data_IF_276383209428
#
_entry.id   IF_276383209428
#
_cell.length_a   1.000
_cell.length_b   1.000
_cell.length_c   1.000
_cell.angle_alpha   90.00
_cell.angle_beta   90.00
_cell.angle_gamma   90.00
#
_symmetry.space_group_name_H-M   'P 1'
#
loop_
_entity.id
_entity.type
_entity.pdbx_description
1 polymer ?
#
# COMPACT_ATOMS: atom_id res chain seq x y z
N UNK A 1 14.63 54.38 -63.88
CA UNK A 1 14.57 53.89 -62.09
C UNK A 1 16.14 53.53 -61.85
N UNK A 2 16.67 54.47 -60.56
CA UNK A 2 17.71 53.60 -60.55
C UNK A 2 18.13 52.82 -59.46
N UNK A 3 18.44 51.45 -59.29
CA UNK A 3 18.59 50.46 -57.94
C UNK A 3 19.74 50.70 -57.27
N UNK A 4 19.45 50.89 -55.84
CA UNK A 4 20.61 50.67 -55.10
C UNK A 4 20.85 49.46 -54.01
N UNK A 5 21.86 49.05 -53.91
CA UNK A 5 21.88 48.18 -52.61
C UNK A 5 22.63 48.31 -51.81
N UNK A 6 21.92 48.20 -50.30
CA UNK A 6 22.46 48.76 -49.63
C UNK A 6 23.00 47.49 -49.00
N UNK A 7 24.25 47.22 -47.92
CA UNK A 7 24.97 46.61 -47.25
C UNK A 7 25.62 47.20 -45.65
N UNK A 8 24.55 46.86 -45.17
CA UNK A 8 23.89 47.67 -44.02
C UNK A 8 24.16 46.04 -43.15
N UNK A 9 24.98 46.13 -41.81
CA UNK A 9 25.44 45.00 -41.35
C UNK A 9 24.60 44.96 -40.23
N UNK A 10 23.83 45.92 -39.70
CA UNK A 10 22.66 45.95 -38.86
C UNK A 10 21.38 47.09 -39.57
N UNK A 11 20.74 46.55 -40.58
CA UNK A 11 19.54 46.82 -40.69
C UNK A 11 18.38 46.26 -39.87
N UNK A 12 16.92 46.83 -40.39
CA UNK A 12 15.74 45.80 -40.13
C UNK A 12 15.77 44.31 -40.19
N UNK A 13 14.60 44.08 -39.28
CA UNK A 13 14.80 42.39 -39.21
C UNK A 13 13.04 42.47 -39.54
N UNK A 14 12.89 40.97 -40.51
CA UNK A 14 11.06 40.71 -40.78
C UNK A 14 11.01 40.05 -39.58
N UNK A 15 9.73 40.36 -38.61
CA UNK A 15 9.06 39.33 -37.76
C UNK A 15 8.09 38.81 -37.85
N UNK A 16 8.05 37.55 -37.61
CA UNK A 16 7.06 37.10 -37.78
C UNK A 16 6.54 36.91 -36.23
N UNK A 17 4.99 36.76 -35.78
CA UNK A 17 4.95 36.42 -34.29
C UNK A 17 3.76 35.90 -34.66
N UNK A 18 3.45 34.43 -33.79
CA UNK A 18 2.66 33.38 -33.57
C UNK A 18 2.00 33.60 -32.66
N UNK A 19 2.27 34.35 -31.56
CA UNK A 19 1.39 35.09 -30.77
C UNK A 19 1.12 36.51 -30.43
N UNK A 20 0.96 36.79 -28.76
CA UNK A 20 0.94 38.47 -28.48
C UNK A 20 2.42 39.46 -29.45
N UNK A 21 1.66 40.51 -29.58
CA UNK A 21 2.70 41.38 -30.59
C UNK A 21 3.10 42.13 -29.52
N UNK A 22 4.59 42.52 -29.86
CA UNK A 22 5.27 43.73 -28.50
C UNK A 22 5.01 44.70 -28.69
N UNK A 23 4.78 45.52 -27.30
CA UNK A 23 4.36 46.96 -27.65
C UNK A 23 5.34 47.89 -28.04
N UNK A 24 5.11 49.11 -28.51
CA UNK A 24 5.92 49.90 -29.18
C UNK A 24 7.39 50.50 -28.25
N UNK A 25 7.05 50.45 -27.21
CA UNK A 25 7.80 50.90 -25.86
C UNK A 25 9.15 50.00 -25.68
N UNK A 26 8.83 48.49 -25.89
CA UNK A 26 10.15 47.41 -25.35
C UNK A 26 11.20 47.97 -26.23
N UNK A 27 12.22 47.56 -25.79
CA UNK A 27 13.34 47.35 -25.81
C UNK A 27 13.89 46.02 -26.41
N UNK A 28 14.60 46.20 -27.54
CA UNK A 28 15.28 44.68 -28.23
C UNK A 28 16.33 44.99 -28.12
N UNK A 29 16.97 43.28 -27.53
CA UNK A 29 18.44 43.28 -27.41
C UNK A 29 18.94 42.61 -28.50
N UNK A 30 19.50 42.71 -29.12
CA UNK A 30 20.29 41.71 -30.85
C UNK A 30 21.60 40.85 -30.65
N UNK A 31 21.28 39.59 -29.98
CA UNK A 31 22.74 39.05 -30.48
C UNK A 31 23.06 38.52 -31.58
N UNK A 32 24.25 38.55 -31.90
CA UNK A 32 24.41 37.05 -33.12
C UNK A 32 25.69 36.47 -32.74
N UNK A 33 24.60 35.40 -32.87
CA UNK A 33 25.41 33.72 -32.66
C UNK A 33 27.13 33.49 -33.22
N UNK A 34 27.91 32.36 -32.97
CA UNK A 34 28.99 31.82 -33.61
C UNK A 34 28.88 31.58 -35.02
N UNK A 35 29.76 32.42 -35.56
CA UNK A 35 29.57 31.90 -37.30
C UNK A 35 30.02 30.49 -37.34
N UNK A 36 29.48 29.68 -37.43
CA UNK A 36 30.22 28.01 -37.82
C UNK A 36 31.04 28.49 -39.00
N UNK A 37 32.70 28.18 -38.93
CA UNK A 37 33.40 28.61 -40.07
C UNK A 37 33.36 27.79 -41.37
N UNK A 38 32.37 26.38 -41.33
CA UNK A 38 32.05 25.65 -42.33
C UNK A 38 30.31 25.87 -43.47
N UNK A 39 29.83 26.61 -42.80
CA UNK A 39 28.53 27.30 -43.85
C UNK A 39 29.02 28.04 -43.67
N UNK A 40 28.46 28.90 -45.41
CA UNK A 40 28.50 29.97 -45.95
C UNK A 40 26.60 30.75 -46.11
N UNK A 41 26.50 30.53 -44.81
CA UNK A 41 24.95 30.59 -44.34
C UNK A 41 25.33 31.82 -43.45
N UNK A 42 24.17 32.85 -43.72
CA UNK A 42 24.18 34.13 -42.67
C UNK A 42 24.11 33.64 -41.22
N UNK A 43 24.85 34.69 -40.43
CA UNK A 43 25.16 34.32 -39.28
C UNK A 43 23.71 34.10 -38.55
N UNK A 44 23.53 33.40 -37.87
CA UNK A 44 22.39 33.85 -37.03
C UNK A 44 21.72 34.68 -36.05
N UNK A 45 20.71 34.99 -35.77
CA UNK A 45 20.26 36.41 -35.18
C UNK A 45 19.23 36.13 -33.83
N UNK A 46 20.00 36.17 -32.96
CA UNK A 46 18.87 35.83 -31.72
C UNK A 46 18.24 37.39 -30.96
N UNK A 47 17.23 37.43 -30.86
CA UNK A 47 16.59 39.11 -30.53
C UNK A 47 15.91 38.51 -29.21
N UNK A 48 16.32 39.20 -28.15
CA UNK A 48 15.18 39.66 -27.26
C UNK A 48 14.46 40.52 -26.51
N UNK A 49 13.52 40.32 -26.63
CA UNK A 49 12.58 41.68 -26.18
C UNK A 49 11.94 41.24 -24.38
N UNK A 50 12.18 41.80 -23.33
CA UNK A 50 11.75 41.61 -22.01
C UNK A 50 10.79 42.80 -21.53
N UNK A 51 9.20 41.80 -21.37
CA UNK A 51 8.59 42.40 -21.04
C UNK A 51 8.32 42.27 -19.26
N UNK A 52 7.05 42.78 -18.32
CA UNK A 52 7.05 42.46 -17.26
C UNK A 52 6.42 40.74 -17.17
N UNK A 53 5.87 40.46 -17.64
CA UNK A 53 5.50 39.24 -17.50
C UNK A 53 5.71 38.24 -18.75
N UNK A 54 6.26 38.57 -19.91
CA UNK A 54 6.12 37.89 -21.08
C UNK A 54 7.93 38.23 -21.77
N UNK A 55 8.86 36.81 -21.75
CA UNK A 55 9.83 37.10 -22.60
C UNK A 55 9.38 36.65 -23.98
N UNK A 56 9.75 37.62 -25.12
CA UNK A 56 9.55 37.68 -26.26
C UNK A 56 11.38 37.26 -26.93
N UNK A 57 11.41 35.58 -27.20
CA UNK A 57 12.97 35.28 -27.51
C UNK A 57 12.40 35.10 -29.32
N UNK A 58 13.39 35.37 -30.10
CA UNK A 58 13.21 35.25 -31.90
C UNK A 58 14.58 34.37 -32.19
N UNK A 59 14.29 33.18 -33.03
CA UNK A 59 15.65 33.12 -33.71
C UNK A 59 15.95 33.72 -35.33
N UNK A 60 16.55 33.68 -36.01
CA UNK A 60 16.33 33.92 -37.25
C UNK A 60 16.19 32.91 -37.91
N UNK A 61 14.91 32.29 -39.09
CA UNK A 61 14.34 30.83 -39.29
C UNK A 61 15.14 30.40 -40.70
N UNK A 62 16.67 30.28 -40.17
CA UNK A 62 17.27 29.77 -41.29
C UNK A 62 16.62 28.37 -41.48
N UNK A 63 15.86 28.07 -42.02
CA UNK A 63 15.37 26.47 -42.13
C UNK A 63 16.78 26.01 -42.64
N UNK A 64 16.87 24.64 -42.36
CA UNK A 64 18.10 24.26 -43.21
C UNK A 64 18.07 23.88 -44.71
N UNK A 65 16.75 24.03 -45.01
CA UNK A 65 16.45 24.11 -46.64
C UNK A 65 16.40 25.26 -47.30
N UNK A 66 16.15 26.55 -46.71
CA UNK A 66 15.56 27.39 -47.38
C UNK A 66 16.40 28.24 -48.42
N UNK A 67 15.84 28.19 -49.61
CA UNK A 67 16.80 29.33 -50.67
C UNK A 67 16.23 30.38 -51.23
N UNK A 68 15.73 30.67 -49.99
CA UNK A 68 14.69 32.36 -50.28
C UNK A 68 15.66 33.53 -49.36
N UNK A 69 15.91 34.32 -50.05
CA UNK A 69 16.57 35.63 -49.27
C UNK A 69 15.32 36.51 -49.58
N UNK A 70 14.87 36.99 -48.32
CA UNK A 70 14.26 37.99 -47.98
C UNK A 70 14.61 39.85 -48.02
N UNK A 71 14.21 40.34 -48.68
CA UNK A 71 14.85 42.16 -49.40
C UNK A 71 13.35 42.81 -48.87
N UNK A 72 14.16 43.91 -48.24
CA UNK A 72 13.33 45.18 -48.01
C UNK A 72 13.34 46.42 -49.11
N UNK A 73 12.46 46.52 -49.43
CA UNK A 73 12.99 47.59 -50.36
C UNK A 73 11.96 48.67 -50.33
N UNK A 74 12.66 50.22 -50.24
CA UNK A 74 11.98 51.62 -49.89
C UNK A 74 12.45 52.11 -50.94
N UNK A 75 11.01 52.50 -51.42
CA UNK A 75 10.40 53.04 -53.08
C UNK A 75 10.61 54.41 -52.16
N UNK A 76 11.13 55.48 -53.10
CA UNK A 76 10.86 57.35 -53.13
C UNK A 76 10.54 57.68 -54.28
N UNK A 77 9.11 58.16 -53.95
CA UNK A 77 8.00 58.65 -55.46
C UNK A 77 8.59 59.69 -56.62
N UNK A 78 9.11 60.47 -55.49
CA UNK A 78 9.79 61.97 -55.74
C UNK A 78 11.15 61.53 -56.68
N UNK A 79 11.99 60.96 -56.10
CA UNK A 79 13.38 60.66 -56.72
C UNK A 79 13.27 59.25 -58.00
N UNK A 80 12.12 58.63 -57.81
CA UNK A 80 12.22 57.29 -58.90
C UNK A 80 13.07 55.84 -58.37
N UNK A 81 13.66 56.14 -57.16
CA UNK A 81 14.95 55.19 -56.60
C UNK A 81 13.92 54.36 -55.90
N UNK A 82 14.20 53.01 -56.19
CA UNK A 82 14.34 51.93 -55.38
C UNK A 82 15.66 51.59 -54.13
N UNK A 83 15.46 51.36 -53.44
CA UNK A 83 16.43 50.56 -52.60
C UNK A 83 16.11 49.80 -51.77
N UNK A 84 17.04 48.68 -51.86
CA UNK A 84 17.02 47.30 -51.53
C UNK A 84 17.93 46.93 -50.58
N UNK A 85 17.25 46.57 -49.61
CA UNK A 85 18.65 46.00 -48.13
C UNK A 85 17.79 44.58 -47.98
N UNK A 86 19.17 43.58 -47.57
CA UNK A 86 18.93 42.07 -47.16
C UNK A 86 18.34 42.42 -45.53
N UNK A 87 17.24 41.37 -45.99
CA UNK A 87 16.41 41.67 -44.14
C UNK A 87 16.38 39.85 -43.52
N UNK A 88 17.13 39.51 -42.53
CA UNK A 88 16.46 38.24 -42.36
C UNK A 88 15.24 38.22 -41.24
N UNK A 89 14.95 36.96 -41.84
CA UNK A 89 13.29 36.56 -40.93
C UNK A 89 13.46 36.14 -39.60
N UNK A 90 13.18 36.76 -38.89
CA UNK A 90 12.73 36.08 -37.27
C UNK A 90 11.51 35.79 -37.06
N UNK A 91 11.44 34.40 -36.69
CA UNK A 91 10.25 33.96 -35.82
C UNK A 91 10.30 34.79 -34.50
N UNK A 92 8.83 35.32 -34.07
CA UNK A 92 9.23 35.20 -32.44
C UNK A 92 8.46 34.61 -31.92
N UNK A 93 8.67 33.39 -30.60
CA UNK A 93 8.31 32.82 -29.67
C UNK A 93 8.14 33.67 -27.97
N UNK A 94 6.86 33.76 -27.71
CA UNK A 94 6.69 34.11 -26.92
C UNK A 94 6.75 33.15 -25.54
N UNK A 95 7.10 33.26 -24.51
CA UNK A 95 7.56 32.42 -23.33
C UNK A 95 7.07 33.62 -21.88
N UNK A 96 6.20 32.85 -21.04
CA UNK A 96 5.38 33.11 -19.89
C UNK A 96 6.94 33.17 -18.61
N UNK A 97 6.84 34.12 -18.01
CA UNK A 97 8.05 34.15 -17.31
C UNK A 97 7.85 33.24 -16.20
N UNK A 98 6.23 33.12 -15.20
CA UNK A 98 5.96 32.42 -14.35
C UNK A 98 6.13 30.72 -14.47
N UNK A 99 6.22 30.31 -16.14
CA UNK A 99 5.93 28.93 -16.30
C UNK A 99 7.79 28.50 -16.58
N UNK A 100 8.53 29.30 -16.21
CA UNK A 100 10.27 28.79 -15.69
C UNK A 100 9.88 28.28 -14.54
N UNK A 101 9.18 28.29 -13.56
CA UNK A 101 9.82 27.94 -12.38
C UNK A 101 9.31 26.26 -12.44
N UNK A 102 8.25 25.90 -12.34
CA UNK A 102 8.05 24.54 -12.58
C UNK A 102 8.29 23.79 -12.80
N UNK A 103 9.17 23.62 -14.32
CA UNK A 103 10.07 22.84 -15.49
C UNK A 103 11.61 22.58 -14.22
N UNK A 104 11.63 23.71 -14.23
CA UNK A 104 13.34 23.40 -13.10
C UNK A 104 13.40 22.39 -12.21
N UNK A 105 12.35 22.15 -11.57
CA UNK A 105 12.64 21.01 -10.41
C UNK A 105 12.07 20.03 -11.04
N UNK A 106 10.97 19.77 -12.22
CA UNK A 106 10.61 18.28 -12.70
C UNK A 106 11.94 18.04 -13.51
N UNK A 107 12.62 19.15 -14.48
CA UNK A 107 13.77 18.86 -15.56
C UNK A 107 15.38 18.16 -14.71
N UNK A 108 15.23 18.70 -12.94
CA UNK A 108 15.87 18.84 -12.01
C UNK A 108 16.10 16.78 -11.52
N UNK A 109 14.79 16.86 -11.62
CA UNK A 109 14.65 15.53 -10.81
C UNK A 109 15.12 14.06 -11.84
N UNK A 110 14.40 14.69 -13.13
CA UNK A 110 14.35 14.21 -14.30
C UNK A 110 16.09 13.50 -14.34
N UNK A 111 17.24 14.85 -14.75
CA UNK A 111 18.34 14.88 -14.70
C UNK A 111 18.97 13.75 -13.73
N UNK A 112 18.76 13.98 -12.61
CA UNK A 112 19.04 12.98 -11.03
C UNK A 112 18.80 11.44 -11.51
N UNK A 113 17.69 10.93 -11.65
CA UNK A 113 17.32 9.95 -11.79
C UNK A 113 18.28 9.07 -13.17
N UNK A 114 18.02 9.95 -14.08
CA UNK A 114 18.98 9.68 -15.50
C UNK A 114 20.55 9.28 -15.05
N UNK A 115 21.28 10.58 -14.36
CA UNK A 115 22.39 10.37 -13.55
C UNK A 115 22.55 9.37 -12.53
N UNK A 116 21.93 8.68 -11.84
CA UNK A 116 21.59 7.73 -10.58
C UNK A 116 21.44 6.19 -11.95
N UNK A 117 20.83 6.50 -13.08
CA UNK A 117 20.68 5.33 -13.85
C UNK A 117 22.02 4.86 -14.95
N UNK A 118 22.85 5.88 -14.51
CA UNK A 118 24.04 5.94 -15.37
C UNK A 118 25.05 5.11 -14.71
N UNK A 119 25.09 5.53 -13.11
CA UNK A 119 25.70 5.08 -12.19
C UNK A 119 25.83 3.70 -11.80
N UNK A 120 24.75 3.11 -11.81
CA UNK A 120 23.93 1.92 -11.46
C UNK A 120 24.76 1.24 -12.59
N UNK A 121 24.69 1.26 -13.89
CA UNK A 121 25.29 0.74 -15.08
C UNK A 121 26.85 0.78 -15.22
N UNK A 122 27.49 1.94 -14.96
CA UNK A 122 28.69 1.95 -14.80
C UNK A 122 29.41 2.91 -13.80
N UNK A 123 28.64 3.10 -13.21
CA UNK A 123 29.66 3.43 -12.04
C UNK A 123 30.11 2.65 -11.02
N UNK A 124 31.02 3.27 -9.74
CA UNK A 124 31.92 2.06 -8.94
C UNK A 124 31.40 1.45 -7.95
N UNK A 125 31.36 -0.12 -7.73
CA UNK A 125 30.88 -0.77 -6.95
C UNK A 125 30.27 0.18 -5.85
N UNK A 126 30.86 1.39 -4.99
CA UNK A 126 30.36 2.24 -3.93
C UNK A 126 29.69 3.70 -4.17
N UNK A 127 29.26 3.97 -5.82
CA UNK A 127 28.42 4.06 -6.15
C UNK A 127 27.07 3.34 -6.23
N UNK A 128 26.88 2.34 -6.70
CA UNK A 128 26.40 1.29 -6.87
C UNK A 128 25.43 1.15 -5.53
N UNK A 129 26.38 1.03 -4.60
CA UNK A 129 25.92 0.54 -3.44
C UNK A 129 24.47 1.76 -2.52
N UNK A 130 25.65 2.72 -2.59
CA UNK A 130 25.04 3.78 -2.05
C UNK A 130 23.90 4.42 -2.80
N UNK A 131 23.57 4.11 -4.15
CA UNK A 131 22.12 4.40 -4.98
C UNK A 131 21.18 3.36 -4.43
N UNK A 132 21.35 1.72 -4.54
CA UNK A 132 20.67 0.78 -3.55
C UNK A 132 19.86 1.15 -2.72
N UNK A 133 20.75 1.78 -1.37
CA UNK A 133 20.49 2.36 -0.20
C UNK A 133 19.71 3.25 -0.50
N UNK A 134 20.16 4.00 -1.17
CA UNK A 134 19.05 5.16 -1.36
C UNK A 134 17.62 4.73 -1.65
N UNK A 135 17.43 3.54 -3.00
CA UNK A 135 16.70 3.43 -3.32
C UNK A 135 15.89 2.82 -2.43
N UNK A 136 16.27 1.95 -1.23
CA UNK A 136 15.60 1.02 -0.30
C UNK A 136 14.61 1.75 0.75
N UNK A 137 14.96 3.22 1.08
CA UNK A 137 14.94 4.24 2.01
C UNK A 137 14.05 5.21 1.08
N UNK A 138 13.68 5.31 -0.35
CA UNK A 138 13.30 6.15 -1.00
C UNK A 138 11.45 5.59 -0.89
N UNK A 139 10.47 5.77 0.07
CA UNK A 139 9.34 5.57 -0.37
C UNK A 139 8.89 6.43 -1.16
N UNK A 140 7.72 5.87 -2.26
CA UNK A 140 6.83 6.64 -3.10
C UNK A 140 5.58 7.45 -2.50
N UNK A 141 5.45 8.40 -2.43
CA UNK A 141 4.26 9.00 -2.32
C UNK A 141 2.96 8.49 -2.74
N UNK A 142 3.34 7.96 -4.79
CA UNK A 142 2.16 7.05 -4.91
C UNK A 142 1.89 6.18 -4.40
N UNK A 143 2.85 4.76 -4.32
CA UNK A 143 2.82 3.43 -3.48
C UNK A 143 2.11 3.67 -2.03
N UNK A 144 2.41 5.06 -1.57
CA UNK A 144 1.92 5.37 -0.07
C UNK A 144 0.09 5.29 -0.03
N UNK A 145 0.37 6.05 -1.16
CA UNK A 145 -1.42 6.24 -1.77
C UNK A 145 -2.53 4.95 -2.02
N UNK A 146 -1.69 4.27 -2.94
CA UNK A 146 -1.91 3.28 -2.99
C UNK A 146 -2.40 2.11 -1.60
N UNK A 147 -0.72 1.56 -1.00
CA UNK A 147 -1.06 1.75 -0.13
C UNK A 147 -1.91 1.87 1.26
N UNK A 148 -2.89 3.08 1.13
CA UNK A 148 -3.70 3.68 1.52
C UNK A 148 -4.94 3.20 1.66
N UNK A 149 -5.22 3.80 0.41
CA UNK A 149 -6.67 3.39 -0.18
C UNK A 149 -6.87 1.50 -0.73
N UNK A 150 -6.12 0.77 -0.91
CA UNK A 150 -6.17 -0.46 -1.63
C UNK A 150 -5.96 -1.64 -0.10
N UNK A 151 -4.30 -1.40 -0.04
CA UNK A 151 -4.16 -2.64 0.64
C UNK A 151 -4.59 -2.24 2.39
N UNK A 152 -4.89 -1.14 3.36
CA UNK A 152 -4.87 -1.04 4.46
C UNK A 152 -6.58 -1.22 4.60
N UNK A 153 -7.39 -0.93 3.76
CA UNK A 153 -9.02 -1.60 3.99
C UNK A 153 -8.83 -2.76 3.77
N UNK A 154 -8.75 -3.47 2.68
CA UNK A 154 -8.21 -4.70 2.18
C UNK A 154 -7.97 -5.79 3.53
N UNK A 155 -6.60 -5.15 3.83
CA UNK A 155 -6.30 -5.82 5.27
C UNK A 155 -7.12 -5.93 6.25
N UNK A 156 -7.80 -4.50 6.73
CA UNK A 156 -8.83 -4.32 7.51
C UNK A 156 -9.95 -5.09 7.64
N UNK A 157 -10.29 -5.22 6.26
CA UNK A 157 -11.40 -6.13 5.67
C UNK A 157 -11.49 -7.62 6.29
N UNK A 158 -10.43 -8.13 6.08
CA UNK A 158 -9.81 -9.73 6.46
C UNK A 158 -9.33 -9.71 7.90
N UNK A 159 -9.23 -8.66 8.38
CA UNK A 159 -8.75 -8.58 9.56
C UNK A 159 -10.02 -8.98 10.39
N UNK A 160 -10.91 -7.80 9.64
CA UNK A 160 -12.07 -7.96 10.52
C UNK A 160 -13.39 -9.43 10.57
N UNK A 161 -12.85 -10.00 9.12
CA UNK A 161 -13.76 -11.60 8.60
C UNK A 161 -12.83 -12.91 9.67
N UNK A 162 -11.87 -12.42 10.04
CA UNK A 162 -11.00 -13.31 11.01
C UNK A 162 -11.08 -13.40 12.16
N UNK A 163 -11.35 -11.62 12.97
CA UNK A 163 -11.23 -11.61 14.43
C UNK A 163 -13.40 -12.05 14.62
N UNK A 164 -14.17 -11.46 13.74
CA UNK A 164 -15.35 -12.03 13.75
C UNK A 164 -15.54 -13.53 14.40
N UNK A 165 -14.80 -14.44 13.32
CA UNK A 165 -14.94 -16.04 13.59
C UNK A 165 -13.89 -16.18 14.87
N UNK A 166 -13.09 -15.64 15.31
CA UNK A 166 -12.25 -15.49 16.77
C UNK A 166 -12.98 -15.45 17.97
N UNK A 167 -13.96 -13.99 17.75
CA UNK A 167 -14.97 -14.17 19.06
C UNK A 167 -16.13 -15.20 18.73
N UNK A 168 -16.59 -15.80 18.27
CA UNK A 168 -17.37 -17.23 18.10
C UNK A 168 -16.45 -17.67 18.51
N UNK A 169 -15.20 -18.20 18.06
CA UNK A 169 -14.29 -19.40 18.70
C UNK A 169 -13.21 -18.98 19.47
N UNK A 170 -14.07 -17.94 20.48
CA UNK A 170 -13.10 -17.97 22.04
C UNK A 170 -13.47 -18.91 22.90
N UNK A 171 -14.60 -19.83 22.75
CA UNK A 171 -14.71 -21.04 23.51
C UNK A 171 -13.87 -22.65 23.33
N UNK A 172 -13.18 -22.01 21.56
CA UNK A 172 -12.36 -22.95 20.99
C UNK A 172 -11.45 -22.76 20.82
N UNK A 173 -10.71 -21.65 22.11
CA UNK A 173 -9.10 -21.11 21.67
C UNK A 173 -8.29 -22.13 22.68
N UNK A 174 -8.74 -23.25 23.22
CA UNK A 174 -7.68 -23.83 23.46
C UNK A 174 -7.32 -24.73 22.79
N UNK A 175 -6.50 -24.52 21.45
CA UNK A 175 -5.53 -25.07 20.66
C UNK A 175 -4.11 -24.70 21.00
N UNK A 176 -3.96 -24.32 22.26
CA UNK A 176 -2.34 -24.65 22.39
C UNK A 176 -1.96 -25.43 23.61
N UNK A 177 -2.18 -26.67 24.04
CA UNK A 177 -1.66 -27.72 24.35
C UNK A 177 -1.49 -29.07 23.77
N UNK A 178 -0.96 -29.40 23.55
CA UNK A 178 -0.34 -30.77 22.60
C UNK A 178 -1.12 -31.50 22.03
N UNK A 179 -0.70 -31.67 20.62
CA UNK A 179 -1.51 -33.24 20.27
C UNK A 179 -1.57 -34.38 21.50
N UNK A 180 -2.09 -34.86 21.45
CA UNK A 180 -2.35 -35.92 22.24
C UNK A 180 -3.47 -35.67 23.75
N UNK A 181 -4.94 -36.11 23.39
CA UNK A 181 -6.06 -36.23 24.73
C UNK A 181 -6.41 -34.42 24.31
N UNK A 182 -7.29 -34.31 23.43
CA UNK A 182 -8.23 -32.84 23.50
C UNK A 182 -9.50 -32.91 24.40
N UNK A 183 -8.45 -32.87 25.70
CA UNK A 183 -9.51 -32.73 26.89
C UNK A 183 -10.10 -31.57 27.42
N UNK A 184 -11.51 -31.77 26.37
CA UNK A 184 -12.78 -30.79 26.86
C UNK A 184 -13.01 -30.73 28.34
N UNK A 185 -12.59 -29.60 29.22
CA UNK A 185 -13.57 -29.58 30.61
C UNK A 185 -14.74 -29.77 30.15
N UNK A 186 -15.71 -30.54 31.50
CA UNK A 186 -17.17 -30.56 31.40
C UNK A 186 -17.91 -29.42 30.83
N UNK A 187 -18.80 -28.78 30.89
CA UNK A 187 -19.64 -27.03 30.62
C UNK A 187 -19.27 -26.98 32.08
N UNK A 188 -18.65 -25.70 32.31
CA UNK A 188 -18.34 -25.09 33.44
C UNK A 188 -19.21 -23.63 33.62
N UNK A 189 -19.11 -22.63 34.37
CA UNK A 189 -20.19 -21.31 34.37
C UNK A 189 -18.83 -20.88 34.85
N UNK A 190 -18.74 -19.55 33.67
CA UNK A 190 -17.41 -18.74 34.31
C UNK A 190 -17.78 -17.51 34.70
N UNK A 191 -19.06 -17.54 35.08
CA UNK A 191 -19.18 -16.69 36.00
C UNK A 191 -19.95 -17.01 37.57
N UNK A 192 -19.57 -17.95 37.80
CA UNK A 192 -19.23 -18.67 39.27
C UNK A 192 -18.47 -17.87 40.15
N UNK A 193 -19.23 -17.36 41.37
CA UNK A 193 -19.10 -16.58 42.34
C UNK A 193 -17.50 -17.56 43.48
N UNK A 194 -18.62 -18.53 43.64
CA UNK A 194 -17.78 -19.84 44.44
C UNK A 194 -17.06 -20.99 43.83
N UNK A 195 -16.34 -21.64 44.24
CA UNK A 195 -15.76 -22.97 43.58
C UNK A 195 -16.85 -23.30 43.62
N UNK A 196 -17.73 -24.58 44.06
CA UNK A 196 -18.89 -25.20 44.61
C UNK A 196 -20.17 -24.84 42.71
N UNK A 197 -20.00 -23.45 42.16
CA UNK A 197 -21.00 -23.20 41.49
C UNK A 197 -20.27 -23.44 40.22
N UNK A 198 -19.06 -23.86 39.98
CA UNK A 198 -17.93 -23.89 38.63
C UNK A 198 -18.79 -25.17 37.68
N UNK A 199 -18.82 -26.16 38.50
CA UNK A 199 -19.52 -27.51 37.99
C UNK A 199 -20.67 -27.60 38.82
N UNK A 200 -21.84 -27.33 37.97
CA UNK A 200 -23.18 -28.03 38.70
C UNK A 200 -23.57 -29.05 37.90
N UNK A 201 -24.06 -29.98 39.00
CA UNK A 201 -24.08 -31.38 38.54
C UNK A 201 -25.11 -31.90 37.31
N UNK A 202 -25.88 -31.04 37.28
CA UNK A 202 -26.95 -30.87 35.85
C UNK A 202 -26.31 -30.83 34.60
N UNK A 203 -25.14 -29.61 34.67
CA UNK A 203 -24.70 -29.59 33.52
C UNK A 203 -23.62 -30.93 33.62
N UNK A 204 -23.15 -31.30 34.00
CA UNK A 204 -21.74 -32.48 34.35
C UNK A 204 -22.62 -33.98 33.81
N UNK A 205 -24.36 -34.07 34.40
CA UNK A 205 -24.48 -35.38 34.48
C UNK A 205 -26.35 -35.30 34.35
N UNK A 206 -26.67 -34.74 32.92
CA UNK A 206 -27.81 -34.44 32.93
C UNK A 206 -28.64 -35.39 32.92
N UNK A 207 -28.45 -37.07 32.74
CA UNK A 207 -29.34 -38.06 33.51
C UNK A 207 -28.89 -39.16 34.23
N UNK A 208 -28.55 -38.14 35.49
CA UNK A 208 -28.15 -38.46 37.00
C UNK A 208 -29.31 -38.75 37.41
N UNK A 209 -30.76 -38.07 37.13
CA UNK A 209 -32.14 -38.32 37.93
C UNK A 209 -32.54 -39.21 37.59
N UNK A 210 -32.24 -39.95 36.69
CA UNK A 210 -32.72 -41.26 35.82
C UNK A 210 -32.02 -42.56 36.37
N UNK A 211 -31.15 -42.53 37.41
CA UNK A 211 -30.27 -43.64 38.08
C UNK A 211 -31.29 -44.02 38.76
N UNK A 212 -31.83 -45.21 39.00
CA UNK A 212 -32.49 -45.39 40.10
C UNK A 212 -31.51 -46.26 40.95
N UNK A 213 -31.31 -45.70 42.17
CA UNK A 213 -30.40 -46.19 43.56
C UNK A 213 -31.12 -46.71 44.64
N UNK A 214 -32.65 -46.80 44.02
CA UNK A 214 -33.39 -47.78 44.99
C UNK A 214 -33.14 -49.01 45.79
N UNK A 215 -32.29 -50.07 45.24
CA UNK A 215 -31.77 -51.41 45.14
C UNK A 215 -30.78 -51.40 45.80
N UNK A 216 -29.79 -50.59 45.89
CA UNK A 216 -28.48 -50.27 46.64
C UNK A 216 -28.83 -49.80 48.07
N UNK A 217 -29.79 -48.84 48.01
CA UNK A 217 -30.85 -48.64 50.03
C UNK A 217 -31.33 -49.96 50.25
N UNK A 218 -32.08 -50.88 49.55
CA UNK A 218 -32.64 -51.87 50.19
C UNK A 218 -31.65 -53.24 50.15
N UNK A 219 -30.43 -53.12 49.54
CA UNK A 219 -29.70 -54.58 49.83
C UNK A 219 -28.80 -54.07 51.31
N UNK A 220 -28.96 -55.41 52.29
CA UNK A 220 -28.48 -55.46 53.78
C UNK A 220 -27.18 -55.45 54.16
N UNK A 221 -26.58 -56.15 53.00
CA UNK A 221 -24.82 -56.47 52.80
C UNK A 221 -24.02 -55.34 52.36
N UNK A 222 -23.00 -54.98 52.58
CA UNK A 222 -22.27 -54.35 51.82
C UNK A 222 -21.53 -55.06 50.91
N UNK A 223 -21.43 -56.56 50.67
CA UNK A 223 -21.34 -57.49 49.43
C UNK A 223 -22.34 -57.28 48.36
N UNK A 224 -23.23 -57.76 48.58
CA UNK A 224 -24.70 -57.25 48.39
C UNK A 224 -24.75 -56.21 47.53
N UNK A 225 -24.19 -55.42 48.26
CA UNK A 225 -24.81 -53.50 47.47
C UNK A 225 -22.77 -53.49 46.41
N UNK A 226 -21.74 -54.33 46.36
CA UNK A 226 -21.01 -54.10 45.32
C UNK A 226 -20.95 -54.94 44.02
N UNK A 227 -21.91 -56.14 44.19
CA UNK A 227 -22.45 -56.83 42.79
C UNK A 227 -23.14 -56.30 42.49
N UNK A 228 -23.99 -55.17 42.82
CA UNK A 228 -25.21 -54.28 42.14
C UNK A 228 -24.48 -53.47 41.13
N UNK A 229 -23.14 -52.89 41.24
CA UNK A 229 -22.12 -51.94 40.76
C UNK A 229 -21.28 -52.57 39.75
N UNK A 230 -21.57 -51.84 38.56
CA UNK A 230 -20.30 -52.36 37.10
C UNK A 230 -18.78 -52.85 37.98
N UNK A 231 -18.29 -51.94 38.22
CA UNK A 231 -17.28 -52.31 38.79
C UNK A 231 -16.91 -52.02 40.26
N UNK A 232 -16.72 -52.59 40.93
CA UNK A 232 -15.92 -52.23 42.36
C UNK A 232 -14.97 -52.14 42.72
N UNK A 233 -14.63 -50.80 43.45
CA UNK A 233 -13.09 -50.06 43.80
C UNK A 233 -12.73 -50.15 45.27
N UNK A 234 -11.67 -49.97 45.71
CA UNK A 234 -11.97 -49.75 47.39
C UNK A 234 -12.54 -48.28 47.53
N UNK A 235 -12.31 -47.10 46.74
CA UNK A 235 -12.84 -46.06 47.10
C UNK A 235 -14.32 -45.53 46.92
N UNK A 236 -15.38 -46.40 45.89
CA UNK A 236 -16.55 -47.06 46.22
C UNK A 236 -17.26 -47.47 46.98
N UNK A 237 -16.11 -48.39 47.77
CA UNK A 237 -17.12 -48.99 49.11
C UNK A 237 -17.03 -48.20 50.40
N UNK A 238 -16.05 -47.42 50.24
CA UNK A 238 -15.57 -46.44 51.28
C UNK A 238 -16.60 -45.28 51.43
N UNK A 239 -16.86 -44.90 50.18
CA UNK A 239 -17.48 -43.33 49.70
C UNK A 239 -19.78 -44.06 49.81
N UNK A 240 -19.37 -45.23 49.08
CA UNK A 240 -20.95 -45.22 49.25
C UNK A 240 -21.31 -45.99 50.42
N UNK A 241 -20.90 -46.82 51.47
CA UNK A 241 -21.02 -47.06 52.74
C UNK A 241 -21.56 -45.50 53.41
N UNK A 242 -20.54 -44.80 53.75
CA UNK A 242 -20.65 -43.52 54.06
C UNK A 242 -22.25 -42.45 53.69
N UNK A 243 -22.31 -42.82 52.20
CA UNK A 243 -23.40 -42.16 51.41
C UNK A 243 -24.70 -42.73 52.01
N UNK A 244 -24.65 -44.24 52.35
CA UNK A 244 -26.06 -45.33 52.54
C UNK A 244 -26.10 -44.80 54.26
N UNK A 245 -25.04 -44.41 54.83
CA UNK A 245 -25.20 -43.89 56.55
C UNK A 245 -25.97 -42.60 56.37
N UNK A 246 -25.48 -41.98 55.63
CA UNK A 246 -25.92 -40.08 55.78
C UNK A 246 -27.33 -40.51 55.15
N UNK A 247 -28.18 -41.29 54.42
CA UNK A 247 -28.93 -41.65 53.39
C UNK A 247 -29.39 -39.94 52.43
N UNK A 248 -27.86 -40.00 52.14
CA UNK A 248 -27.65 -38.77 51.07
C UNK A 248 -28.15 -39.74 49.59
N UNK A 249 -29.06 -39.36 48.93
CA UNK A 249 -29.05 -40.14 47.41
C UNK A 249 -28.21 -39.36 46.57
N UNK A 250 -27.87 -37.99 46.41
CA UNK A 250 -27.15 -37.55 45.58
C UNK A 250 -26.11 -37.67 45.72
N UNK A 251 -25.02 -38.08 46.66
CA UNK A 251 -23.90 -38.65 46.50
C UNK A 251 -24.11 -40.40 46.25
N UNK A 252 -24.85 -41.42 45.94
CA UNK A 252 -25.04 -42.36 46.17
C UNK A 252 -25.22 -42.47 44.77
N UNK A 253 -26.20 -41.79 43.95
CA UNK A 253 -26.17 -41.44 42.15
C UNK A 253 -24.96 -41.09 41.71
N UNK A 254 -24.25 -40.27 42.16
CA UNK A 254 -22.82 -39.46 41.43
C UNK A 254 -21.60 -40.74 41.22
N UNK A 255 -21.93 -41.62 42.69
CA UNK A 255 -20.86 -42.51 43.22
C UNK A 255 -21.08 -43.77 42.12
N UNK A 256 -22.60 -43.82 42.13
CA UNK A 256 -23.40 -45.25 40.53
C UNK A 256 -22.83 -44.52 39.36
N UNK A 257 -23.01 -43.45 39.24
CA UNK A 257 -22.59 -42.78 37.73
C UNK A 257 -21.43 -42.80 37.17
N UNK A 258 -20.10 -42.24 38.58
CA UNK A 258 -18.88 -42.47 38.64
C UNK A 258 -18.66 -43.96 37.81
N UNK A 259 -18.96 -45.19 38.48
CA UNK A 259 -18.93 -46.33 38.33
C UNK A 259 -19.55 -46.52 36.59
N UNK A 260 -19.93 -46.51 36.51
CA UNK A 260 -20.78 -46.37 35.23
C UNK A 260 -19.41 -45.90 34.14
N UNK A 261 -19.06 -44.44 34.21
CA UNK A 261 -18.00 -44.16 33.55
C UNK A 261 -16.76 -44.68 33.61
N UNK A 262 -16.11 -45.45 34.61
CA UNK A 262 -14.85 -46.18 34.71
C UNK A 262 -15.26 -47.32 33.71
N UNK A 263 -16.69 -48.26 34.03
CA UNK A 263 -16.52 -49.30 33.47
C UNK A 263 -16.80 -49.09 31.71
N UNK A 264 -16.98 -47.87 31.31
CA UNK A 264 -17.30 -47.65 29.73
C UNK A 264 -15.78 -47.09 29.37
N UNK A 265 -15.17 -46.54 30.23
CA UNK A 265 -13.88 -46.16 30.22
C UNK A 265 -12.78 -47.12 29.86
N UNK A 266 -12.90 -48.43 30.84
CA UNK A 266 -11.92 -49.77 30.51
C UNK A 266 -12.47 -50.40 29.42
N UNK A 267 -13.58 -50.78 29.27
CA UNK A 267 -14.51 -51.23 27.84
C UNK A 267 -14.29 -50.19 26.47
N UNK A 268 -13.53 -48.73 26.67
CA UNK A 268 -13.20 -48.23 25.33
C UNK A 268 -11.60 -48.89 25.29
N UNK A 269 -10.73 -48.98 26.96
CA UNK A 269 -9.38 -49.55 26.16
C UNK A 269 -9.40 -51.14 25.69
N UNK A 270 -10.25 -51.76 26.07
CA UNK A 270 -10.42 -52.94 25.97
C UNK A 270 -10.79 -53.88 24.52
N UNK A 271 -11.21 -52.73 23.82
CA UNK A 271 -11.48 -52.46 22.34
C UNK A 271 -12.96 -53.22 22.00
N UNK A 272 -13.67 -53.50 22.86
CA UNK A 272 -15.00 -53.82 22.68
C UNK A 272 -16.64 -53.05 21.61
N UNK A 273 -15.88 -52.29 21.92
CA UNK A 273 -16.90 -51.10 21.40
C UNK A 273 -16.64 -50.70 19.72
N UNK A 274 -16.94 -51.80 19.19
CA UNK A 274 -16.76 -51.29 17.11
C UNK A 274 -18.18 -52.43 16.91
#
# INVERSE_FOLDING_TARGET
MKFEALKSVDGPVLASYTGPVPSDSQQYKVFKGPIIKKSKTAAKRFIIAEDEHVNYIAETCDNNDSQCEYMAGIYNERTKTLKFMKVPLCEFGVRVKRARIDKSEEERLETGKQWDRLALEFGSAKARKRIKEKSLYSIDEADLEIARTEYIPSLAAKIASDSRTQEQNSDKRSKSVGKKFDFRPPPHNKDATTPAEVYKLQDVAPDLDDVDVVPLFKAESSEARMDLIPIASPYMKSHLSSAIAANDVQKTKIILYLAYLIAFYRMGEEGQIG
#
